data_IF_023592194700
#
_entry.id   IF_023592194700
#
_cell.length_a   1.000
_cell.length_b   1.000
_cell.length_c   1.000
_cell.angle_alpha   90.00
_cell.angle_beta   90.00
_cell.angle_gamma   90.00
#
_symmetry.space_group_name_H-M   'P 1'
#
loop_
_entity.id
_entity.type
_entity.pdbx_description
1 polymer ?
#
# COMPACT_ATOMS: atom_id res chain seq x y z
N UNK A 1 -6.65 -3.71 -14.72
CA UNK A 1 -7.38 -3.41 -14.00
C UNK A 1 -6.42 -2.60 -12.73
N UNK A 2 -5.73 -4.12 -11.56
CA UNK A 2 -4.99 -3.47 -10.92
C UNK A 2 -3.69 -3.10 -11.29
N UNK A 3 -2.86 -3.41 -12.75
CA UNK A 3 -1.64 -3.03 -13.20
C UNK A 3 -1.94 -1.25 -13.18
N UNK A 4 -3.42 -1.13 -13.67
CA UNK A 4 -3.99 0.56 -13.80
C UNK A 4 -3.83 1.47 -12.61
N UNK A 5 -4.33 0.78 -11.32
CA UNK A 5 -4.11 1.54 -10.16
C UNK A 5 -2.41 1.71 -9.96
N UNK A 6 -1.68 0.75 -9.89
CA UNK A 6 -0.24 0.86 -9.54
C UNK A 6 -0.07 1.78 -9.89
N UNK A 7 -0.14 1.98 -11.21
CA UNK A 7 0.29 2.72 -12.61
C UNK A 7 -0.23 4.24 -12.06
N UNK A 8 -1.60 4.41 -11.68
CA UNK A 8 -2.22 6.09 -11.22
C UNK A 8 -1.20 6.13 -9.79
N UNK A 9 -1.13 5.38 -8.84
CA UNK A 9 -0.75 5.74 -7.59
C UNK A 9 1.51 5.90 -8.05
N UNK A 10 1.45 5.56 -8.58
CA UNK A 10 3.04 5.70 -9.39
C UNK A 10 3.08 7.57 -10.03
N UNK A 11 2.00 7.81 -10.96
CA UNK A 11 2.16 8.44 -11.47
C UNK A 11 1.86 9.75 -10.38
N UNK A 12 0.67 9.72 -9.23
CA UNK A 12 0.28 10.90 -8.44
C UNK A 12 1.41 10.81 -7.35
N UNK A 13 2.12 9.77 -6.91
CA UNK A 13 3.39 10.42 -6.09
C UNK A 13 4.59 11.07 -6.92
N UNK A 14 5.05 10.37 -8.28
CA UNK A 14 5.35 11.47 -8.87
C UNK A 14 5.60 12.66 -9.11
N UNK A 15 4.38 12.77 -9.57
CA UNK A 15 3.82 14.54 -9.20
C UNK A 15 4.17 15.19 -8.44
N UNK A 16 3.46 14.11 -7.15
CA UNK A 16 3.56 15.11 -5.96
C UNK A 16 4.82 15.37 -5.82
N UNK A 17 6.14 15.05 -5.71
CA UNK A 17 7.58 14.60 -5.98
C UNK A 17 7.94 15.93 -6.80
N UNK A 18 7.51 15.71 -7.71
CA UNK A 18 7.90 17.19 -9.22
C UNK A 18 7.34 18.30 -8.23
N UNK A 19 6.40 17.84 -7.64
CA UNK A 19 5.47 19.59 -7.87
C UNK A 19 6.21 20.32 -6.27
N UNK A 20 6.87 19.35 -5.16
CA UNK A 20 7.47 19.83 -3.84
C UNK A 20 8.80 20.14 -4.29
N UNK A 21 9.55 19.45 -5.18
CA UNK A 21 10.98 19.90 -5.78
C UNK A 21 10.82 21.25 -6.33
N UNK A 22 10.19 21.37 -7.85
CA UNK A 22 9.71 22.41 -7.92
C UNK A 22 9.30 24.02 -7.10
N UNK A 23 8.50 23.76 -6.21
CA UNK A 23 8.40 24.74 -4.95
C UNK A 23 9.65 24.82 -4.38
N UNK A 24 10.09 23.49 -3.95
CA UNK A 24 11.38 24.05 -2.82
C UNK A 24 12.68 24.57 -3.74
N UNK A 25 13.06 24.71 -5.26
CA UNK A 25 13.93 24.85 -5.92
C UNK A 25 13.42 26.79 -6.50
N UNK A 26 12.43 26.97 -5.81
CA UNK A 26 11.71 28.33 -6.68
C UNK A 26 11.62 29.42 -5.41
N UNK A 27 11.56 28.63 -4.12
CA UNK A 27 11.24 29.45 -2.97
C UNK A 27 12.89 29.74 -2.51
N UNK A 28 12.85 31.46 -1.95
CA UNK A 28 13.93 31.82 -1.49
C UNK A 28 14.96 31.40 -0.27
N UNK A 29 15.35 30.37 -0.34
CA UNK A 29 16.01 29.66 1.05
C UNK A 29 16.08 30.78 2.40
N UNK A 30 16.72 31.48 2.04
CA UNK A 30 17.38 32.40 2.61
C UNK A 30 16.66 33.36 3.14
N UNK A 31 15.46 33.90 2.78
CA UNK A 31 14.22 34.48 3.51
C UNK A 31 13.93 33.73 4.12
N UNK A 32 13.42 32.09 3.72
CA UNK A 32 13.27 31.21 4.41
C UNK A 32 13.73 31.31 6.18
N UNK A 33 14.79 30.96 5.68
CA UNK A 33 15.44 30.81 7.11
C UNK A 33 15.44 32.34 7.67
N UNK A 34 15.24 33.23 7.42
CA UNK A 34 15.13 34.51 8.21
C UNK A 34 14.28 34.40 8.98
N UNK A 35 13.02 34.11 8.18
CA UNK A 35 11.81 33.96 8.37
C UNK A 35 11.81 32.97 9.85
N UNK A 36 11.84 32.22 9.99
CA UNK A 36 12.11 30.89 10.60
C UNK A 36 12.75 31.45 11.90
N UNK A 37 13.62 32.65 11.78
CA UNK A 37 14.76 32.85 12.89
C UNK A 37 13.09 34.09 13.83
N UNK A 38 12.74 34.91 12.84
CA UNK A 38 11.58 36.16 13.72
C UNK A 38 10.52 35.29 13.93
N UNK A 39 10.07 34.56 13.48
CA UNK A 39 9.11 33.67 14.19
C UNK A 39 8.94 32.78 15.42
N UNK A 40 10.43 32.40 15.59
CA UNK A 40 10.57 31.50 16.82
C UNK A 40 11.07 32.38 18.02
N UNK A 41 10.20 33.40 18.31
CA UNK A 41 10.64 34.27 18.81
C UNK A 41 9.15 33.97 19.83
N UNK A 42 8.98 35.21 21.49
CA UNK A 42 7.96 34.80 22.32
C UNK A 42 7.29 35.88 22.35
N UNK A 43 7.83 36.99 21.21
CA UNK A 43 7.34 38.16 20.47
C UNK A 43 6.22 37.35 19.82
N UNK A 44 6.37 36.94 18.85
CA UNK A 44 5.46 36.29 17.39
C UNK A 44 4.52 35.74 17.51
N UNK A 45 4.98 34.34 19.07
CA UNK A 45 4.06 33.63 19.43
C UNK A 45 2.58 34.35 19.90
N UNK A 46 2.90 36.01 20.46
CA UNK A 46 1.93 36.45 21.36
C UNK A 46 1.19 37.05 20.22
N UNK A 47 1.54 37.44 19.26
CA UNK A 47 0.88 37.87 18.03
C UNK A 47 0.17 36.69 17.28
N UNK A 48 0.74 35.52 17.40
CA UNK A 48 0.18 34.82 16.42
C UNK A 48 -1.00 34.03 17.65
N UNK A 49 -1.04 33.95 18.68
CA UNK A 49 -2.07 33.60 19.86
C UNK A 49 -3.14 34.66 19.74
N UNK A 50 -3.03 35.90 19.80
CA UNK A 50 -3.59 37.12 19.65
C UNK A 50 -4.85 36.89 18.10
N UNK A 51 -3.72 36.64 17.01
CA UNK A 51 -4.28 36.67 15.76
C UNK A 51 -5.29 36.07 15.72
N UNK A 52 -5.05 34.33 16.16
CA UNK A 52 -6.10 33.53 16.15
C UNK A 52 -7.20 33.59 16.61
N UNK A 53 -6.83 33.89 18.01
CA UNK A 53 -7.74 34.60 19.30
C UNK A 53 -9.23 35.73 18.50
N UNK A 54 -9.09 36.02 18.03
CA UNK A 54 -9.72 37.49 17.44
C UNK A 54 -10.32 36.81 15.71
N UNK A 55 -10.01 36.36 15.00
CA UNK A 55 -9.61 35.40 14.27
C UNK A 55 -9.68 36.45 13.03
N UNK A 56 -8.15 37.42 13.21
CA UNK A 56 -8.27 38.47 12.60
C UNK A 56 -6.59 38.48 12.09
N UNK A 57 -5.94 38.52 11.03
CA UNK A 57 -4.65 38.43 9.95
C UNK A 57 -4.13 39.09 10.35
N UNK A 58 -5.21 40.63 10.45
CA UNK A 58 -4.38 42.22 10.63
C UNK A 58 -2.69 42.37 11.08
N UNK A 59 -3.24 41.57 12.89
CA UNK A 59 -1.38 41.91 13.66
C UNK A 59 -0.78 41.09 13.50
N UNK A 60 -0.61 39.79 12.39
CA UNK A 60 0.27 38.87 11.20
C UNK A 60 0.93 39.73 10.69
N UNK A 61 0.04 40.31 9.49
CA UNK A 61 0.35 41.10 8.62
C UNK A 61 0.86 42.54 8.73
N UNK A 62 0.81 43.65 9.92
CA UNK A 62 1.62 44.47 10.32
C UNK A 62 2.51 43.71 11.01
N UNK A 63 3.05 43.11 11.71
CA UNK A 63 4.08 42.25 11.88
C UNK A 63 5.07 42.39 10.55
N UNK A 64 4.69 41.44 9.92
CA UNK A 64 5.63 41.30 8.43
C UNK A 64 5.97 42.54 8.00
N UNK A 65 5.00 43.34 7.70
CA UNK A 65 5.34 44.77 7.32
C UNK A 65 6.47 45.73 7.99
N UNK A 66 6.58 45.40 9.03
CA UNK A 66 7.02 46.06 10.48
C UNK A 66 9.01 46.01 10.11
N UNK A 67 8.95 44.17 9.90
CA UNK A 67 10.14 44.08 9.60
C UNK A 67 10.61 43.53 8.35
N UNK A 68 10.06 44.32 7.51
CA UNK A 68 9.72 44.36 5.91
C UNK A 68 10.10 42.81 4.97
N UNK A 69 9.77 42.12 6.02
CA UNK A 69 9.49 40.46 4.90
C UNK A 69 7.66 40.32 4.20
N UNK A 70 6.94 41.48 4.20
CA UNK A 70 5.30 41.17 3.94
C UNK A 70 5.77 41.23 2.00
N UNK A 71 6.41 41.62 1.42
CA UNK A 71 6.40 42.08 -0.08
C UNK A 71 6.86 40.48 -0.29
N UNK A 72 8.19 40.16 0.09
CA UNK A 72 8.48 38.49 0.04
C UNK A 72 7.62 37.41 0.31
N UNK A 73 6.87 37.66 1.27
CA UNK A 73 6.20 36.58 2.09
C UNK A 73 4.74 36.42 0.81
N UNK A 74 4.27 37.38 0.43
CA UNK A 74 3.17 37.85 0.16
C UNK A 74 3.41 37.22 -1.67
N UNK A 75 4.16 37.12 -2.10
CA UNK A 75 4.81 37.11 -3.31
C UNK A 75 5.43 35.30 -3.39
N UNK A 76 5.41 34.59 -2.39
CA UNK A 76 6.13 33.29 -2.05
C UNK A 76 4.15 32.66 -1.87
N UNK A 77 3.75 33.48 -1.32
CA UNK A 77 2.05 33.38 -1.01
C UNK A 77 0.99 32.70 -2.15
N UNK A 78 1.59 34.23 -3.01
CA UNK A 78 0.80 34.31 -4.30
C UNK A 78 1.34 33.08 -5.47
N UNK A 79 2.53 32.75 -5.12
CA UNK A 79 3.16 31.47 -5.91
C UNK A 79 3.08 30.09 -5.56
N UNK A 80 2.35 30.11 -4.47
CA UNK A 80 1.83 28.90 -4.33
C UNK A 80 0.89 28.41 -4.37
N UNK A 81 -0.24 29.85 -4.00
CA UNK A 81 -1.91 29.77 -4.62
C UNK A 81 -1.91 29.29 -6.04
N UNK A 82 -1.16 30.23 -6.61
CA UNK A 82 -0.82 30.09 -8.12
C UNK A 82 -0.85 28.57 -8.33
N UNK A 83 0.41 28.00 -7.89
CA UNK A 83 0.69 26.22 -8.00
C UNK A 83 -0.04 25.57 -8.20
N UNK A 84 -1.05 25.50 -6.85
CA UNK A 84 -1.79 24.94 -5.69
C UNK A 84 -3.10 24.75 -7.13
N UNK A 85 -3.58 26.16 -7.39
CA UNK A 85 -4.82 25.84 -8.43
C UNK A 85 -4.35 25.62 -9.47
N UNK A 86 -3.34 25.50 -10.44
CA UNK A 86 -2.94 25.25 -11.74
C UNK A 86 -2.74 23.61 -11.50
N UNK A 87 -1.97 22.89 -10.95
CA UNK A 87 -2.24 22.12 -10.51
C UNK A 87 -2.64 20.46 -10.01
N UNK A 88 -3.77 21.58 -9.24
CA UNK A 88 -5.12 20.77 -8.80
C UNK A 88 -4.59 19.93 -8.10
N UNK A 89 -3.85 20.71 -6.73
CA UNK A 89 -3.66 19.58 -5.74
C UNK A 89 -4.41 20.20 -4.39
N UNK A 90 -4.47 19.33 -3.47
CA UNK A 90 -5.33 19.09 -2.07
C UNK A 90 -4.78 20.47 -1.43
N UNK A 91 -3.14 20.16 -0.82
CA UNK A 91 -2.65 21.10 0.24
C UNK A 91 -1.29 21.49 -0.65
N UNK A 92 -0.93 22.51 -0.32
CA UNK A 92 0.78 22.86 -0.46
C UNK A 92 0.58 23.59 0.11
N UNK A 93 1.72 23.25 1.10
CA UNK A 93 2.66 24.00 2.03
C UNK A 93 4.19 24.39 2.66
N UNK A 94 4.79 25.02 3.61
CA UNK A 94 5.99 24.99 3.48
C UNK A 94 6.09 25.07 5.58
N UNK A 95 6.86 24.13 5.79
CA UNK A 95 6.93 24.11 7.04
C UNK A 95 8.23 24.15 8.03
N UNK A 96 8.54 24.22 8.88
CA UNK A 96 10.15 24.21 9.32
C UNK A 96 9.48 23.03 10.34
N UNK A 97 10.33 22.31 10.61
CA UNK A 97 10.77 21.18 11.20
C UNK A 97 11.74 21.48 12.86
N UNK A 98 11.19 20.65 13.49
CA UNK A 98 11.59 21.42 14.96
C UNK A 98 11.78 19.82 15.31
N UNK A 99 12.23 19.14 16.78
CA UNK A 99 12.64 18.08 17.34
C UNK A 99 11.71 17.09 17.05
N UNK A 100 10.07 17.53 17.33
CA UNK A 100 9.07 16.73 17.74
C UNK A 100 7.64 17.67 17.37
N UNK A 101 7.74 18.61 16.52
CA UNK A 101 6.68 19.51 16.24
C UNK A 101 7.19 20.00 14.62
N UNK A 102 6.00 20.91 13.88
CA UNK A 102 6.38 21.22 12.71
C UNK A 102 5.59 22.55 13.10
N UNK A 103 6.48 23.80 12.16
CA UNK A 103 6.17 24.98 12.31
C UNK A 103 5.52 25.38 10.68
N UNK A 104 3.70 25.57 10.87
CA UNK A 104 3.76 26.93 9.32
C UNK A 104 4.36 27.55 8.83
N UNK A 105 5.41 27.98 7.89
CA UNK A 105 5.38 29.30 7.69
C UNK A 105 4.49 29.36 6.36
N UNK A 106 3.98 28.82 5.56
CA UNK A 106 3.31 29.19 4.39
C UNK A 106 1.80 27.67 4.34
N UNK A 107 0.62 28.13 4.24
CA UNK A 107 -0.18 27.57 3.88
C UNK A 107 -1.25 28.27 2.95
N UNK A 108 -1.26 28.46 1.45
CA UNK A 108 -2.07 29.57 1.01
C UNK A 108 -3.72 28.82 1.04
N UNK A 109 -3.95 27.71 1.51
CA UNK A 109 -5.25 27.29 1.37
C UNK A 109 -6.20 27.91 2.98
N UNK A 110 -5.46 28.55 4.02
CA UNK A 110 -5.70 29.04 5.41
C UNK A 110 -5.43 30.41 5.73
N UNK A 111 -4.88 30.88 4.91
CA UNK A 111 -3.93 32.50 5.19
C UNK A 111 -3.15 32.53 6.52
N UNK A 112 -3.35 33.67 6.66
CA UNK A 112 -1.57 34.18 7.49
C UNK A 112 -2.01 33.96 9.04
N UNK A 113 -2.98 33.49 9.58
CA UNK A 113 -3.25 32.66 10.70
C UNK A 113 -2.61 31.79 11.24
N UNK A 114 -2.09 30.70 9.79
CA UNK A 114 -1.31 29.73 10.01
C UNK A 114 0.17 29.77 10.19
N UNK A 115 0.77 31.41 9.52
CA UNK A 115 2.27 31.63 9.96
C UNK A 115 2.41 31.34 11.47
N UNK A 116 3.73 30.27 11.93
CA UNK A 116 3.66 29.99 12.99
C UNK A 116 2.92 28.86 14.11
N UNK A 117 1.79 28.65 13.23
CA UNK A 117 1.17 27.21 13.71
C UNK A 117 1.58 26.19 13.91
N UNK A 118 1.66 25.72 15.26
CA UNK A 118 2.64 24.59 15.66
C UNK A 118 1.69 23.55 15.94
N UNK A 119 2.29 22.42 14.76
CA UNK A 119 1.59 20.94 15.31
C UNK A 119 2.42 19.89 15.39
N UNK A 120 1.79 18.65 16.62
CA UNK A 120 3.01 17.46 16.50
C UNK A 120 3.27 17.18 15.18
N UNK A 121 4.61 16.93 15.68
CA UNK A 121 5.34 15.72 14.03
C UNK A 121 4.73 14.60 14.15
N UNK A 122 4.31 13.60 13.23
CA UNK A 122 3.61 12.07 13.71
C UNK A 122 5.46 11.36 13.14
N UNK A 123 5.40 10.24 14.19
CA UNK A 123 6.41 9.68 14.07
C UNK A 123 7.14 9.16 12.46
N UNK A 124 6.26 9.36 11.87
CA UNK A 124 6.93 9.05 10.51
C UNK A 124 7.98 9.82 9.59
N UNK A 125 7.51 11.36 10.22
CA UNK A 125 8.44 12.64 10.13
C UNK A 125 9.81 12.68 10.59
N UNK A 126 10.23 11.71 11.32
CA UNK A 126 11.10 11.87 12.17
C UNK A 126 12.80 11.69 10.85
N UNK A 127 12.37 10.59 10.29
CA UNK A 127 13.23 10.77 9.27
C UNK A 127 13.73 12.26 8.31
N UNK A 128 12.95 13.48 8.38
CA UNK A 128 12.94 14.62 7.71
C UNK A 128 13.72 15.29 8.71
N UNK A 129 14.80 14.85 9.71
CA UNK A 129 15.69 15.58 10.53
C UNK A 129 17.11 15.80 10.09
N UNK A 130 17.52 14.90 8.98
CA UNK A 130 18.16 15.82 7.94
C UNK A 130 18.04 16.39 7.15
N UNK A 131 18.99 16.66 5.84
CA UNK A 131 18.17 16.96 4.45
C UNK A 131 17.68 16.26 3.63
N UNK A 132 17.49 14.83 4.22
CA UNK A 132 16.01 14.00 3.45
C UNK A 132 14.81 14.43 2.63
N UNK A 133 14.60 13.91 1.96
CA UNK A 133 13.19 14.24 1.38
C UNK A 133 12.30 13.44 1.87
N UNK A 134 11.15 13.75 1.71
CA UNK A 134 9.80 12.61 2.19
C UNK A 134 9.96 12.36 1.34
N UNK A 135 10.15 10.83 1.12
CA UNK A 135 9.15 10.21 -0.52
C UNK A 135 7.85 10.05 -0.22
N UNK A 136 7.04 9.53 -1.01
CA UNK A 136 5.70 10.11 -1.66
C UNK A 136 4.92 9.17 -0.58
N UNK A 137 4.02 9.31 0.40
CA UNK A 137 3.89 8.05 1.06
C UNK A 137 2.12 8.32 1.40
N UNK A 138 1.18 7.20 0.43
CA UNK A 138 -0.47 7.45 0.87
C UNK A 138 -0.35 6.91 1.97
N UNK A 139 -1.22 7.57 2.52
CA UNK A 139 -1.96 7.64 4.14
C UNK A 139 -3.65 8.22 4.36
N UNK A 140 -4.07 7.19 5.43
CA UNK A 140 -5.32 7.68 5.33
C UNK A 140 -5.09 9.02 6.46
N UNK A 141 -5.87 10.26 6.10
CA UNK A 141 -5.65 11.26 7.16
C UNK A 141 -7.21 11.52 8.01
N UNK A 142 -7.52 12.80 8.78
CA UNK A 142 -8.92 13.26 8.92
C UNK A 142 -9.41 13.89 7.57
N UNK A 143 -8.21 14.33 6.36
CA UNK A 143 -8.87 14.87 5.31
C UNK A 143 -9.44 13.99 3.92
N UNK A 144 -8.89 12.83 4.15
CA UNK A 144 -9.55 11.70 3.59
C UNK A 144 -7.82 10.75 3.23
N UNK A 145 -7.82 10.07 1.63
CA UNK A 145 -6.45 9.50 1.92
C UNK A 145 -5.80 10.46 1.11
N UNK A 146 -4.42 10.58 1.36
CA UNK A 146 -3.36 11.62 0.57
C UNK A 146 -2.08 10.87 0.52
N UNK A 147 -1.35 11.38 -0.85
CA UNK A 147 -0.27 10.93 -0.90
C UNK A 147 0.54 12.39 -0.66
N UNK A 148 1.54 11.95 0.59
CA UNK A 148 1.87 13.09 0.94
C UNK A 148 3.60 12.85 0.51
N UNK A 149 4.09 14.10 -0.31
CA UNK A 149 5.39 14.29 -0.76
C UNK A 149 6.44 15.73 0.34
N UNK A 150 7.40 15.71 0.41
CA UNK A 150 8.35 16.71 0.65
C UNK A 150 9.64 16.82 0.27
N UNK A 151 9.89 17.94 -0.16
CA UNK A 151 11.05 18.05 -0.39
C UNK A 151 12.14 19.40 0.21
N UNK A 152 13.45 19.36 0.71
CA UNK A 152 13.84 20.18 1.91
C UNK A 152 13.93 21.79 0.93
N UNK A 153 13.70 22.71 1.74
CA UNK A 153 14.06 24.19 1.39
C UNK A 153 15.27 24.61 1.68
N UNK A 154 16.05 24.53 1.03
CA UNK A 154 17.45 24.91 1.40
C UNK A 154 18.12 26.72 0.79
N UNK A 155 18.63 26.81 2.29
CA UNK A 155 19.35 27.92 2.41
C UNK A 155 20.57 28.02 1.12
N UNK A 156 21.27 29.61 0.83
CA UNK A 156 22.60 29.62 0.20
C UNK A 156 23.44 29.12 0.64
N UNK A 157 24.08 28.25 1.84
CA UNK A 157 24.56 27.82 2.38
C UNK A 157 24.70 26.42 2.16
N UNK A 158 23.43 25.96 1.60
CA UNK A 158 23.29 24.16 1.54
C UNK A 158 22.21 23.98 2.97
N UNK A 159 22.13 24.56 3.69
CA UNK A 159 21.25 24.34 5.05
C UNK A 159 19.82 24.11 4.90
N UNK A 160 19.44 23.41 5.44
CA UNK A 160 18.00 22.98 5.40
C UNK A 160 17.28 23.65 6.03
N UNK A 161 16.63 24.78 5.63
CA UNK A 161 15.46 25.38 6.88
C UNK A 161 14.23 25.24 6.94
N UNK A 162 13.63 24.82 5.72
CA UNK A 162 12.17 24.22 6.10
C UNK A 162 11.52 22.74 4.56
N UNK A 163 10.73 22.60 4.83
CA UNK A 163 10.17 21.01 3.94
C UNK A 163 9.09 21.93 3.22
N UNK A 164 8.98 21.32 2.18
CA UNK A 164 7.82 21.87 0.68
C UNK A 164 7.39 20.83 0.89
N UNK A 165 5.45 20.77 1.29
CA UNK A 165 5.14 19.77 1.04
C UNK A 165 3.77 19.59 0.19
N UNK A 166 3.82 18.60 -0.15
CA UNK A 166 2.42 18.41 -1.21
C UNK A 166 1.16 17.43 -1.02
N UNK A 167 0.66 17.77 -0.54
CA UNK A 167 -0.60 16.28 -0.56
C UNK A 167 -1.55 16.39 -1.57
N UNK A 168 -2.00 15.01 -2.38
CA UNK A 168 -2.54 14.87 -3.43
C UNK A 168 -3.66 14.09 -2.87
N UNK A 169 -4.83 14.70 -3.22
CA UNK A 169 -6.22 13.53 -3.20
C UNK A 169 -6.09 12.46 -3.72
N UNK A 170 -6.17 10.70 -2.98
CA UNK A 170 -6.50 10.21 -3.89
C UNK A 170 -7.84 9.23 -3.39
N UNK A 171 -8.10 9.68 -2.48
CA UNK A 171 -9.67 9.21 -1.86
C UNK A 171 -10.29 8.49 -3.06
N UNK A 172 -10.63 9.06 -4.20
CA UNK A 172 -11.10 8.34 -5.10
C UNK A 172 -10.75 7.55 -5.64
N UNK A 173 -9.07 7.40 -6.03
CA UNK A 173 -8.32 5.98 -6.30
C UNK A 173 -8.53 5.03 -5.22
N UNK A 174 -8.34 4.90 -3.94
CA UNK A 174 -8.26 4.32 -2.85
C UNK A 174 -9.73 3.41 -3.14
N UNK A 175 -10.41 4.44 -2.80
CA UNK A 175 -12.21 3.75 -2.89
C UNK A 175 -12.48 2.98 -3.90
N UNK A 176 -12.25 3.21 -5.34
CA UNK A 176 -12.15 2.58 -6.73
C UNK A 176 -11.42 0.89 -6.70
N UNK A 177 -10.15 1.19 -6.17
CA UNK A 177 -9.77 0.03 -5.77
C UNK A 177 -10.21 -0.71 -4.73
N UNK A 178 -10.88 -0.34 -3.74
CA UNK A 178 -11.30 -1.11 -2.78
C UNK A 178 -12.58 -2.08 -2.96
N UNK A 179 -13.48 -0.82 -3.40
CA UNK A 179 -14.71 -1.80 -4.39
C UNK A 179 -14.38 -2.21 -5.62
N UNK A 180 -13.48 -1.96 -6.50
CA UNK A 180 -12.73 -3.55 -7.25
C UNK A 180 -12.48 -4.41 -6.55
N UNK A 181 -11.81 -4.80 -5.65
CA UNK A 181 -11.29 -5.95 -5.04
C UNK A 181 -12.50 -6.41 -4.00
N UNK A 182 -13.67 -5.80 -3.77
CA UNK A 182 -14.30 -6.31 -3.27
C UNK A 182 -15.38 -6.79 -3.96
N UNK A 183 -15.55 -6.25 -5.07
CA UNK A 183 -16.62 -6.79 -6.36
C UNK A 183 -15.91 -8.56 -6.70
N UNK A 184 -14.50 -8.54 -7.05
CA UNK A 184 -13.41 -9.48 -7.32
C UNK A 184 -13.62 -10.68 -6.20
N UNK A 185 -13.10 -10.38 -4.79
CA UNK A 185 -13.48 -11.41 -4.03
C UNK A 185 -15.17 -11.82 -4.17
N UNK A 186 -16.18 -11.27 -3.72
CA UNK A 186 -17.58 -11.51 -4.36
C UNK A 186 -17.92 -12.35 -5.51
N UNK A 187 -16.94 -11.79 -6.06
CA UNK A 187 -17.01 -13.07 -7.39
C UNK A 187 -16.71 -14.19 -7.44
N UNK A 188 -15.63 -14.65 -7.13
CA UNK A 188 -14.85 -15.41 -6.68
C UNK A 188 -15.36 -16.55 -5.53
N UNK A 189 -16.15 -16.18 -4.81
CA UNK A 189 -16.67 -16.50 -3.81
C UNK A 189 -17.75 -17.26 -4.39
N UNK A 190 -18.56 -16.34 -5.48
CA UNK A 190 -19.85 -17.03 -6.19
C UNK A 190 -19.59 -18.41 -6.96
N UNK A 191 -18.40 -17.82 -7.82
CA UNK A 191 -17.88 -19.11 -8.55
C UNK A 191 -17.40 -20.33 -7.74
N UNK A 192 -16.95 -20.12 -6.42
CA UNK A 192 -16.50 -21.22 -5.75
C UNK A 192 -17.79 -22.19 -5.17
N UNK A 193 -19.33 -21.32 -5.00
CA UNK A 193 -20.25 -21.68 -4.47
C UNK A 193 -21.49 -22.80 -5.41
N UNK A 194 -21.55 -22.13 -7.03
CA UNK A 194 -21.74 -22.26 -8.15
C UNK A 194 -20.88 -23.56 -8.48
N UNK A 195 -19.35 -23.88 -8.41
CA UNK A 195 -19.00 -24.81 -8.84
C UNK A 195 -19.19 -26.17 -7.62
N UNK A 196 -19.09 -25.14 -6.15
CA UNK A 196 -19.27 -26.74 -5.02
C UNK A 196 -21.30 -27.36 -5.26
N UNK A 197 -21.88 -26.59 -5.52
CA UNK A 197 -23.52 -26.96 -5.98
C UNK A 197 -23.26 -27.57 -7.16
N UNK A 198 -22.61 -27.83 -8.43
CA UNK A 198 -22.45 -28.27 -9.51
C UNK A 198 -21.94 -29.87 -8.82
N UNK A 199 -20.85 -30.02 -8.48
CA UNK A 199 -20.24 -31.01 -7.94
C UNK A 199 -21.45 -31.92 -7.06
N UNK A 200 -21.92 -31.41 -5.87
CA UNK A 200 -22.90 -31.53 -4.89
C UNK A 200 -24.16 -32.50 -5.91
N UNK A 201 -24.40 -31.78 -7.08
CA UNK A 201 -25.67 -32.04 -7.67
C UNK A 201 -25.31 -33.49 -8.28
N UNK A 202 -23.87 -33.50 -9.20
CA UNK A 202 -23.31 -34.73 -9.73
C UNK A 202 -23.53 -35.94 -8.71
N UNK A 203 -22.55 -35.87 -7.79
CA UNK A 203 -22.74 -36.55 -6.41
C UNK A 203 -24.14 -37.50 -6.20
N UNK A 204 -25.06 -36.08 -6.00
CA UNK A 204 -26.31 -36.92 -5.54
C UNK A 204 -27.14 -37.73 -6.84
N UNK A 205 -26.60 -37.22 -8.01
CA UNK A 205 -27.49 -37.78 -9.36
C UNK A 205 -26.67 -39.05 -9.22
N UNK A 206 -25.67 -39.14 -9.64
CA UNK A 206 -24.35 -40.25 -10.17
C UNK A 206 -24.33 -41.87 -8.71
N UNK A 207 -24.27 -41.45 -7.95
CA UNK A 207 -23.91 -41.79 -6.62
C UNK A 207 -24.71 -41.98 -5.51
N UNK A 208 -25.62 -40.58 -4.82
CA UNK A 208 -26.11 -41.25 -3.88
C UNK A 208 -27.72 -41.83 -4.48
N UNK A 209 -28.58 -41.66 -5.22
CA UNK A 209 -29.51 -41.89 -5.66
C UNK A 209 -29.50 -44.01 -6.15
N UNK A 210 -28.69 -44.01 -7.12
CA UNK A 210 -28.17 -44.97 -7.57
C UNK A 210 -27.97 -46.47 -6.18
N UNK A 211 -27.29 -45.94 -5.33
CA UNK A 211 -27.18 -46.72 -4.00
C UNK A 211 -28.66 -46.82 -3.24
N UNK A 212 -29.47 -45.13 -3.30
CA UNK A 212 -30.54 -45.63 -2.51
C UNK A 212 -31.37 -46.60 -3.07
N UNK A 213 -31.27 -46.48 -4.55
CA UNK A 213 -32.32 -47.93 -4.90
C UNK A 213 -32.03 -48.85 -4.96
N UNK A 214 -31.09 -49.01 -4.89
CA UNK A 214 -29.75 -50.21 -4.31
C UNK A 214 -30.47 -51.14 -3.09
N UNK A 215 -30.09 -49.95 -2.08
CA UNK A 215 -30.53 -50.21 -0.88
C UNK A 215 -32.59 -50.48 -0.75
N UNK A 216 -33.10 -49.88 -1.26
CA UNK A 216 -34.43 -49.93 -1.39
C UNK A 216 -35.16 -51.28 -1.98
N UNK A 217 -34.44 -51.62 -2.95
CA UNK A 217 -34.52 -52.75 -3.76
C UNK A 217 -34.23 -54.39 -2.74
N UNK A 218 -32.86 -53.97 -2.40
CA UNK A 218 -32.55 -54.87 -1.18
C UNK A 218 -33.33 -54.94 -0.32
N UNK A 219 -33.80 -54.52 0.32
CA UNK A 219 -34.90 -54.23 1.51
C UNK A 219 -35.93 -54.66 1.10
N UNK A 220 -36.34 -54.59 0.06
CA UNK A 220 -37.72 -55.19 -0.55
C UNK A 220 -37.73 -56.71 -0.82
N UNK A 221 -36.14 -57.61 -1.27
CA UNK A 221 -36.09 -59.14 -1.22
C UNK A 221 -35.80 -59.33 0.32
N UNK A 222 -35.27 -58.55 1.32
CA UNK A 222 -34.51 -59.57 2.28
C UNK A 222 -36.22 -59.79 3.27
N UNK A 223 -37.42 -59.61 3.13
CA UNK A 223 -38.53 -59.62 3.41
C UNK A 223 -38.93 -60.85 3.39
N UNK A 224 -38.47 -61.88 1.94
CA UNK A 224 -39.48 -62.91 1.69
C UNK A 224 -38.51 -64.51 1.53
N UNK A 225 -37.03 -64.53 1.81
CA UNK A 225 -36.41 -65.78 2.09
C UNK A 225 -35.41 -65.75 3.16
N UNK A 226 -35.88 -66.60 4.13
CA UNK A 226 -34.93 -66.14 5.46
C UNK A 226 -33.44 -66.04 6.01
N UNK A 227 -32.49 -67.34 5.02
CA UNK A 227 -31.26 -67.21 5.64
C UNK A 227 -30.24 -67.14 4.75
N UNK A 228 -30.18 -67.20 3.17
CA UNK A 228 -29.50 -66.63 2.60
C UNK A 228 -29.34 -65.50 1.72
N UNK A 229 -30.68 -64.70 1.70
CA UNK A 229 -31.20 -63.49 1.27
C UNK A 229 -30.41 -62.37 2.59
N UNK A 230 -30.95 -62.51 3.79
CA UNK A 230 -30.61 -61.48 5.02
C UNK A 230 -28.66 -61.75 5.06
N UNK A 231 -28.27 -62.57 4.69
CA UNK A 231 -26.82 -62.21 4.91
C UNK A 231 -26.26 -62.12 3.52
N UNK A 232 -27.45 -61.75 1.95
CA UNK A 232 -26.44 -61.16 1.27
C UNK A 232 -27.20 -59.37 1.20
N UNK A 233 -28.80 -59.71 1.90
CA UNK A 233 -28.40 -58.18 2.66
C UNK A 233 -27.50 -57.50 3.48
N UNK A 234 -27.06 -58.24 4.12
CA UNK A 234 -26.01 -57.49 5.47
C UNK A 234 -24.75 -57.05 4.65
N UNK A 235 -24.90 -58.07 3.59
CA UNK A 235 -23.16 -57.94 2.75
C UNK A 235 -22.85 -56.23 2.32
N UNK A 236 -24.64 -56.56 1.01
CA UNK A 236 -24.64 -55.01 0.39
C UNK A 236 -24.27 -54.06 1.38
N UNK A 237 -25.28 -54.32 2.35
CA UNK A 237 -25.05 -52.75 3.81
C UNK A 237 -23.39 -52.38 3.78
N UNK A 238 -22.92 -53.54 4.48
CA UNK A 238 -21.77 -53.86 4.73
C UNK A 238 -20.81 -52.68 2.94
N UNK A 239 -20.81 -53.41 2.06
CA UNK A 239 -20.26 -52.87 1.11
C UNK A 239 -20.35 -51.32 0.52
N UNK A 240 -21.92 -50.85 0.80
CA UNK A 240 -22.43 -49.63 0.54
C UNK A 240 -22.04 -48.92 1.98
N UNK A 241 -21.94 -48.95 3.58
CA UNK A 241 -20.87 -48.81 3.84
C UNK A 241 -19.91 -48.27 3.73
N UNK A 242 -19.10 -49.48 3.39
CA UNK A 242 -16.97 -49.21 2.99
C UNK A 242 -17.20 -48.81 1.59
N UNK A 243 -18.17 -48.26 0.68
CA UNK A 243 -18.17 -47.51 -0.33
C UNK A 243 -18.27 -45.67 -0.21
N UNK A 244 -19.01 -45.65 0.68
CA UNK A 244 -19.43 -43.91 1.42
C UNK A 244 -17.54 -43.94 2.16
N UNK A 245 -17.64 -44.45 2.88
CA UNK A 245 -15.97 -44.14 3.88
C UNK A 245 -15.41 -44.07 3.15
N UNK A 246 -14.81 -44.86 1.84
CA UNK A 246 -13.70 -45.24 0.73
C UNK A 246 -14.24 -43.58 -0.06
N UNK A 247 -15.24 -43.00 -0.85
CA UNK A 247 -15.35 -42.05 -1.12
C UNK A 247 -15.13 -40.62 -0.35
N UNK A 248 -14.89 -40.35 1.20
CA UNK A 248 -15.37 -39.20 1.88
C UNK A 248 -13.78 -39.75 1.92
N UNK A 249 -13.14 -40.46 2.23
CA UNK A 249 -11.60 -40.42 2.61
C UNK A 249 -11.29 -40.02 1.16
N UNK A 250 -11.31 -40.29 -0.44
CA UNK A 250 -10.82 -39.91 -0.99
C UNK A 250 -11.00 -38.59 -1.43
N UNK A 251 -12.22 -38.16 -1.07
CA UNK A 251 -12.59 -36.24 -1.42
C UNK A 251 -11.54 -35.59 -0.17
N UNK A 252 -10.98 -36.46 1.14
CA UNK A 252 -9.83 -35.70 1.83
C UNK A 252 -8.99 -35.64 1.14
N UNK A 253 -8.36 -37.07 0.88
CA UNK A 253 -7.24 -36.97 0.45
C UNK A 253 -7.09 -36.25 -0.84
N UNK A 254 -7.79 -36.11 -1.73
CA UNK A 254 -7.85 -35.20 -3.44
C UNK A 254 -7.96 -34.10 -2.69
N UNK A 255 -8.43 -33.31 -1.55
CA UNK A 255 -8.37 -31.79 -1.18
C UNK A 255 -7.20 -31.50 -0.74
N UNK A 256 -6.47 -32.31 0.19
CA UNK A 256 -5.18 -32.56 1.07
C UNK A 256 -4.20 -32.31 0.07
N UNK A 257 -4.13 -33.00 -0.90
CA UNK A 257 -3.15 -33.00 -2.57
C UNK A 257 -3.69 -31.20 -3.53
N UNK A 258 -4.59 -31.24 -3.52
CA UNK A 258 -4.86 -29.80 -3.82
C UNK A 258 -4.12 -29.07 -3.30
N UNK A 259 -4.81 -28.63 -2.02
CA UNK A 259 -3.94 -27.38 -0.49
C UNK A 259 -2.45 -27.97 -0.98
N UNK A 260 -1.92 -28.52 -0.71
CA UNK A 260 -0.46 -29.20 -0.60
C UNK A 260 0.35 -28.34 -1.68
N UNK A 261 -0.39 -28.87 -2.91
CA UNK A 261 -0.08 -28.40 -4.65
C UNK A 261 -0.16 -27.14 -4.43
N UNK A 262 -0.85 -26.43 -4.34
CA UNK A 262 -1.33 -24.69 -3.81
C UNK A 262 -0.46 -24.22 -2.98
N UNK A 263 0.64 -24.82 -2.02
CA UNK A 263 1.35 -24.47 -1.04
C UNK A 263 2.33 -24.28 -1.52
N UNK A 264 3.16 -25.42 -2.14
CA UNK A 264 4.19 -25.80 -2.58
C UNK A 264 4.31 -24.71 -4.19
N UNK A 265 3.27 -24.58 -4.70
CA UNK A 265 3.35 -23.38 -6.37
C UNK A 265 3.93 -22.37 -5.38
N UNK A 266 3.31 -21.77 -4.26
CA UNK A 266 3.35 -20.86 -3.80
C UNK A 266 4.81 -20.45 -3.06
N UNK A 267 5.20 -21.57 -2.62
CA UNK A 267 6.53 -21.38 -2.20
C UNK A 267 7.74 -21.41 -3.36
N UNK A 268 7.20 -22.07 -4.49
CA UNK A 268 8.49 -22.25 -5.75
C UNK A 268 8.13 -20.24 -6.47
N UNK A 269 7.15 -19.86 -6.36
CA UNK A 269 7.23 -18.67 -6.85
C UNK A 269 7.84 -17.30 -5.70
N UNK A 270 7.90 -18.02 -4.63
CA UNK A 270 8.38 -16.81 -3.67
C UNK A 270 9.65 -17.22 -3.61
N UNK A 271 10.42 -18.57 -3.67
CA UNK A 271 11.94 -18.97 -3.83
C UNK A 271 12.36 -18.23 -5.43
N UNK A 272 11.57 -18.22 -6.34
CA UNK A 272 12.25 -18.07 -7.47
C UNK A 272 12.44 -16.71 -7.27
N UNK A 273 11.73 -15.62 -6.58
CA UNK A 273 11.38 -14.05 -6.64
C UNK A 273 12.92 -13.55 -5.54
N UNK A 274 13.10 -15.01 -4.76
CA UNK A 274 14.39 -14.24 -4.09
C UNK A 274 15.30 -14.47 -4.96
N UNK A 275 15.93 -15.18 -5.97
CA UNK A 275 16.75 -15.09 -6.87
C UNK A 275 17.05 -13.86 -7.24
N UNK A 276 18.58 -13.69 -7.54
CA UNK A 276 18.95 -12.51 -8.50
C UNK A 276 18.50 -12.93 -10.22
N UNK A 277 17.41 -12.02 -10.60
CA UNK A 277 17.02 -12.53 -12.05
C UNK A 277 17.34 -11.15 -12.85
N UNK A 278 17.92 -10.52 -12.87
CA UNK A 278 18.38 -9.13 -13.97
C UNK A 278 19.93 -8.83 -14.15
N UNK A 279 19.92 -9.14 -15.28
CA UNK A 279 20.95 -9.45 -16.02
C UNK A 279 21.66 -8.61 -17.31
N UNK A 280 22.39 -8.18 -17.27
CA UNK A 280 24.10 -8.12 -16.30
C UNK A 280 23.88 -7.93 -14.91
N UNK A 281 24.46 -8.69 -13.88
CA UNK A 281 24.26 -8.44 -12.10
C UNK A 281 24.80 -7.41 -12.15
N UNK A 282 26.30 -6.61 -12.57
CA UNK A 282 26.99 -5.52 -12.47
C UNK A 282 26.74 -4.66 -13.72
N UNK A 283 25.82 -3.89 -14.48
CA UNK A 283 25.73 -3.32 -15.36
C UNK A 283 27.17 -2.42 -15.91
N UNK A 284 27.70 -1.81 -14.73
CA UNK A 284 28.58 -1.08 -15.15
C UNK A 284 30.06 -0.94 -14.92
N UNK A 285 30.14 -2.34 -15.23
CA UNK A 285 31.18 -3.29 -14.76
C UNK A 285 31.46 -4.28 -16.33
N UNK A 286 32.25 -3.45 -17.42
CA UNK A 286 32.66 -4.42 -18.65
C UNK A 286 33.64 -5.37 -18.78
N UNK A 287 34.45 -5.17 -17.27
CA UNK A 287 35.50 -6.22 -17.04
C UNK A 287 35.08 -7.66 -17.17
N UNK A 288 33.23 -8.18 -16.45
CA UNK A 288 32.83 -9.08 -16.17
C UNK A 288 31.65 -9.76 -16.77
N UNK A 289 31.14 -10.53 -17.39
CA UNK A 289 29.36 -11.34 -17.27
C UNK A 289 29.24 -12.07 -16.12
N UNK A 290 28.35 -12.07 -15.21
CA UNK A 290 27.56 -13.11 -14.44
C UNK A 290 26.18 -13.66 -15.09
N UNK A 291 26.06 -14.56 -15.16
CA UNK A 291 25.05 -15.50 -15.64
C UNK A 291 24.63 -16.13 -14.25
N UNK A 292 23.66 -16.50 -14.19
CA UNK A 292 22.88 -17.51 -13.23
C UNK A 292 21.41 -18.07 -13.18
N UNK A 293 20.97 -19.66 -13.87
CA UNK A 293 19.79 -19.80 -12.86
C UNK A 293 20.15 -21.06 -12.57
N UNK A 294 18.81 -21.73 -11.77
CA UNK A 294 18.55 -22.40 -11.47
C UNK A 294 17.29 -23.00 -11.78
N UNK A 295 17.57 -24.49 -11.73
CA UNK A 295 16.13 -25.17 -12.06
C UNK A 295 16.25 -26.11 -10.84
N UNK A 296 14.96 -26.18 -10.24
CA UNK A 296 14.39 -27.18 -8.71
C UNK A 296 14.32 -28.65 -9.54
N UNK A 297 14.74 -29.75 -9.12
CA UNK A 297 14.81 -30.87 -9.77
C UNK A 297 13.48 -31.02 -8.89
N UNK A 298 12.61 -30.59 -8.00
CA UNK A 298 11.52 -30.62 -7.21
C UNK A 298 10.61 -29.86 -7.32
N UNK A 299 9.29 -29.25 -6.88
CA UNK A 299 8.63 -28.54 -6.77
C UNK A 299 9.26 -27.14 -6.03
N UNK A 300 10.25 -27.23 -4.94
CA UNK A 300 10.81 -26.68 -4.19
C UNK A 300 11.93 -26.74 -4.49
N UNK A 301 13.15 -26.01 -4.59
CA UNK A 301 14.74 -26.41 -4.26
C UNK A 301 15.29 -26.15 -3.31
N UNK A 302 16.25 -27.04 -2.84
CA UNK A 302 17.37 -26.57 -1.51
C UNK A 302 18.61 -25.79 -1.86
N UNK A 303 18.58 -25.31 -2.92
CA UNK A 303 20.09 -24.57 -3.80
C UNK A 303 19.39 -22.94 -3.25
N UNK A 304 20.43 -22.18 -3.25
CA UNK A 304 20.15 -20.68 -4.09
C UNK A 304 21.34 -20.24 -3.98
N UNK A 305 21.22 -19.30 -5.31
CA UNK A 305 22.69 -18.41 -5.38
C UNK A 305 22.43 -16.63 -5.48
N UNK A 306 23.61 -16.39 -4.78
CA UNK A 306 23.21 -14.79 -4.85
C UNK A 306 24.73 -14.01 -5.29
N UNK A 307 25.32 -13.04 -5.24
CA UNK A 307 25.99 -12.21 -6.10
C UNK A 307 26.12 -10.98 -5.43
N UNK A 308 26.97 -10.64 -4.95
CA UNK A 308 27.54 -8.88 -4.33
C UNK A 308 28.93 -9.11 -4.54
N UNK A 309 28.99 -7.45 -4.54
CA UNK A 309 30.40 -6.74 -4.87
C UNK A 309 31.16 -7.12 -2.82
N UNK A 310 32.18 -7.74 -2.61
CA UNK A 310 32.89 -7.32 -1.16
C UNK A 310 33.38 -6.32 -1.10
N UNK A 311 34.37 -5.78 -2.43
CA UNK A 311 34.90 -4.83 -2.65
C UNK A 311 34.88 -4.53 -3.84
N UNK A 312 35.66 -3.55 -4.49
CA UNK A 312 35.95 -3.08 -5.80
C UNK A 312 36.64 -4.15 -7.05
N UNK A 313 37.22 -5.44 -6.29
CA UNK A 313 37.87 -6.09 -6.59
C UNK A 313 37.59 -7.74 -6.92
N UNK A 314 36.21 -8.16 -5.83
CA UNK A 314 36.27 -9.43 -5.14
C UNK A 314 34.28 -9.44 -5.21
N UNK A 315 34.22 -10.53 -6.00
CA UNK A 315 32.57 -10.76 -5.90
C UNK A 315 32.15 -11.46 -4.34
#
# INVERSE_FOLDING_TARGET
SLVNNRQYRKLYNDKALEIAKTVSDQVNGDFIEELCKEIDTEEFEQIQEKAVASDDEQPIIDWLKEKGMYQNYERINEYLHSIQADMNIEYLYIQMIQDHSSVYLFDPSSGYLTLGYKEELSERFDKLKGNERLEPTVSRTEFGWLSSAGEPVLSSDGEKCAVAFVDIDMTEIVRNTIRFTVLMVCLCILIILAAGMDISRKIKKRISRPIELLTEATHKFGNHTRDEIEELYHATQSMQKSIINYMDNLTRVTAEKERIGAELNVATQIQASMLPCIFPAFPDRDEMDIYATMTPAKEVGGDFYDFFMVDDRHI
#
